data_IF_674738290005
#
_entry.id   IF_674738290005
#
_cell.length_a   1.000
_cell.length_b   1.000
_cell.length_c   1.000
_cell.angle_alpha   90.00
_cell.angle_beta   90.00
_cell.angle_gamma   90.00
#
_symmetry.space_group_name_H-M   'P 1'
#
loop_
_entity.id
_entity.type
_entity.pdbx_description
1 polymer ?
#
# COMPACT_ATOMS: atom_id res chain seq x y z
N UNK A 1 -7.81 5.09 8.06
CA UNK A 1 -7.01 4.24 6.77
C UNK A 1 -7.72 4.04 5.53
N UNK A 2 -8.64 2.90 6.16
CA UNK A 2 -9.91 1.98 5.25
C UNK A 2 -10.36 3.30 4.45
N UNK A 3 -11.60 4.10 4.61
CA UNK A 3 -12.25 5.05 4.24
C UNK A 3 -11.33 6.26 3.28
N UNK A 4 -9.72 6.16 3.18
CA UNK A 4 -9.03 6.90 2.68
C UNK A 4 -8.67 6.23 1.50
N UNK A 5 -8.49 4.90 1.51
CA UNK A 5 -8.16 3.97 0.16
C UNK A 5 -9.22 3.72 -0.16
N UNK A 6 -10.74 3.41 0.37
CA UNK A 6 -12.06 3.52 -0.36
C UNK A 6 -11.95 5.03 -1.17
N UNK A 7 -11.54 6.29 -1.00
CA UNK A 7 -11.77 7.39 -1.17
C UNK A 7 -10.99 7.44 -2.49
N UNK A 8 -9.66 6.82 -2.80
CA UNK A 8 -8.77 6.97 -3.56
C UNK A 8 -9.17 5.71 -5.06
N UNK A 9 -9.42 4.84 -4.99
CA UNK A 9 -10.10 4.11 -5.52
C UNK A 9 -11.41 4.62 -6.43
N UNK A 10 -12.26 5.28 -5.95
CA UNK A 10 -13.27 5.83 -6.14
C UNK A 10 -12.99 7.36 -7.15
N UNK A 11 -11.74 7.80 -6.53
CA UNK A 11 -11.54 9.27 -7.29
C UNK A 11 -10.51 9.60 -8.30
N UNK A 12 -10.14 8.27 -8.69
CA UNK A 12 -9.63 7.99 -10.28
C UNK A 12 -8.05 7.71 -9.47
N UNK A 13 -7.54 7.57 -8.60
CA UNK A 13 -5.98 7.28 -8.38
C UNK A 13 -6.17 5.74 -9.24
N UNK A 14 -4.83 5.88 -10.17
CA UNK A 14 -3.81 4.93 -10.80
C UNK A 14 -3.47 3.62 -9.78
N UNK A 15 -2.99 4.54 -8.62
CA UNK A 15 -1.43 3.63 -8.05
C UNK A 15 -2.07 4.14 -6.22
N UNK A 16 -2.07 3.52 -5.55
CA UNK A 16 -2.35 4.05 -4.29
C UNK A 16 -0.91 2.52 -3.19
N UNK A 17 0.32 4.12 -2.69
CA UNK A 17 0.91 3.62 -1.85
C UNK A 17 1.03 3.82 -0.81
N UNK A 18 0.94 2.45 0.34
CA UNK A 18 0.82 2.60 1.58
C UNK A 18 2.01 2.32 2.25
N UNK A 19 2.58 3.45 2.88
CA UNK A 19 3.53 3.03 4.21
C UNK A 19 3.55 3.27 5.07
N UNK A 20 3.76 2.29 5.94
CA UNK A 20 3.62 2.05 7.20
C UNK A 20 4.60 1.38 7.77
N UNK A 21 5.40 1.29 9.09
CA UNK A 21 6.66 0.51 9.38
C UNK A 21 5.52 -0.98 9.94
N UNK A 22 4.30 -0.68 10.45
CA UNK A 22 3.79 -2.12 10.90
C UNK A 22 2.74 -2.65 9.53
N UNK A 23 3.04 -2.52 8.65
CA UNK A 23 2.21 -3.25 7.96
C UNK A 23 1.76 -4.54 7.42
N UNK A 24 3.09 -5.25 8.46
CA UNK A 24 2.54 -6.89 8.33
C UNK A 24 2.04 -7.34 8.95
N UNK A 25 2.30 -6.89 10.57
CA UNK A 25 1.95 -6.71 11.95
C UNK A 25 0.25 -6.91 12.24
N UNK A 26 0.44 -5.76 11.27
CA UNK A 26 -1.34 -5.29 11.78
C UNK A 26 -2.03 -6.08 10.34
N UNK A 27 -1.28 -6.53 9.63
CA UNK A 27 -2.15 -7.59 8.87
C UNK A 27 -2.75 -6.99 7.32
N UNK A 28 -2.19 -5.56 7.39
CA UNK A 28 -2.52 -5.05 6.15
C UNK A 28 -2.24 -6.00 4.59
N UNK A 29 -1.16 -6.71 5.18
CA UNK A 29 -0.80 -7.32 3.74
C UNK A 29 -1.73 -7.90 2.63
N UNK A 30 -2.76 -8.36 3.50
CA UNK A 30 -4.08 -9.81 3.06
C UNK A 30 -4.96 -8.51 2.38
N UNK A 31 -4.71 -7.48 2.09
CA UNK A 31 -5.78 -6.91 1.12
C UNK A 31 -4.81 -5.63 0.28
N UNK A 32 -3.75 -5.76 0.00
CA UNK A 32 -3.30 -5.16 -0.91
C UNK A 32 -2.63 -5.89 -1.97
N UNK A 33 -3.01 -5.62 -3.33
CA UNK A 33 -2.35 -6.19 -4.13
C UNK A 33 -1.05 -6.42 -4.65
N UNK A 34 -0.08 -5.41 -3.80
CA UNK A 34 1.70 -5.75 -4.13
C UNK A 34 2.09 -5.65 -2.58
N UNK A 35 2.74 -6.41 -1.89
CA UNK A 35 3.33 -6.25 -0.87
C UNK A 35 4.84 -5.77 -0.96
N UNK A 36 5.77 -4.43 -1.36
CA UNK A 36 6.61 -4.52 -1.40
C UNK A 36 7.25 -4.28 -0.24
N UNK A 37 8.85 -5.39 0.18
CA UNK A 37 9.63 -5.40 1.01
C UNK A 37 10.98 -4.56 0.82
N UNK A 38 11.47 -3.20 1.14
CA UNK A 38 12.79 -2.84 1.17
C UNK A 38 14.01 -3.07 2.25
N UNK A 39 14.80 -4.22 2.19
CA UNK A 39 15.60 -4.74 3.13
C UNK A 39 17.17 -4.24 2.56
N UNK A 40 17.70 -4.05 4.10
CA UNK A 40 19.20 -4.05 3.98
C UNK A 40 19.51 -5.41 5.04
N UNK A 41 21.06 -5.39 4.68
CA UNK A 41 21.81 -5.91 5.86
C UNK A 41 21.90 -5.86 7.66
N UNK A 42 21.29 -6.20 8.54
CA UNK A 42 21.33 -5.66 9.82
C UNK A 42 22.66 -4.59 10.50
N UNK A 43 24.17 -4.78 9.84
CA UNK A 43 25.02 -3.85 10.21
C UNK A 43 24.68 -2.80 9.05
N UNK A 44 24.09 -2.60 7.98
CA UNK A 44 23.96 -1.08 6.90
C UNK A 44 22.65 -0.67 7.95
N UNK A 45 21.46 -1.33 8.43
CA UNK A 45 20.01 -0.95 9.04
C UNK A 45 20.33 0.33 10.31
N UNK A 46 21.29 -1.22 11.23
CA UNK A 46 22.13 -0.44 12.59
C UNK A 46 22.62 1.11 11.98
N UNK A 47 23.64 0.82 11.28
CA UNK A 47 24.25 2.17 10.57
C UNK A 47 23.72 3.29 10.60
N UNK A 48 22.77 3.06 9.80
CA UNK A 48 21.81 4.02 9.11
C UNK A 48 20.75 4.77 9.89
N UNK A 49 20.05 3.94 10.73
CA UNK A 49 19.60 4.17 12.39
C UNK A 49 20.16 5.64 12.71
N UNK A 50 21.46 4.56 13.21
CA UNK A 50 22.33 5.72 14.28
C UNK A 50 22.85 7.21 13.76
N UNK A 51 22.99 6.73 12.31
CA UNK A 51 23.18 8.38 11.97
C UNK A 51 21.49 9.21 11.52
N UNK A 52 20.96 8.12 11.26
CA UNK A 52 19.63 9.21 10.57
C UNK A 52 18.98 10.12 12.06
N UNK A 53 19.17 9.13 13.13
CA UNK A 53 18.07 9.32 14.39
C UNK A 53 19.24 9.91 15.54
N UNK A 54 20.56 9.80 15.13
CA UNK A 54 21.58 10.18 16.61
C UNK A 54 21.36 8.65 17.56
N UNK A 55 21.28 7.79 17.62
CA UNK A 55 20.96 6.59 18.62
C UNK A 55 22.45 6.28 18.85
N UNK A 56 22.56 5.50 20.07
CA UNK A 56 23.45 4.18 20.43
C UNK A 56 23.39 3.45 19.30
N UNK A 57 24.47 2.33 19.23
CA UNK A 57 24.15 1.03 18.66
C UNK A 57 22.90 0.19 19.30
N UNK A 58 23.20 0.61 20.71
CA UNK A 58 22.08 -0.58 21.46
C UNK A 58 20.61 -0.28 21.71
N UNK A 59 20.55 1.28 21.13
CA UNK A 59 19.45 1.67 21.19
C UNK A 59 18.79 1.32 19.73
N UNK A 60 19.63 1.68 18.66
CA UNK A 60 19.49 1.38 17.11
C UNK A 60 18.66 -0.23 17.19
N UNK A 61 19.85 -1.03 18.01
CA UNK A 61 19.31 -2.80 17.91
C UNK A 61 18.28 -2.84 18.53
N UNK A 62 18.44 -2.05 19.57
CA UNK A 62 16.47 -2.51 20.72
C UNK A 62 15.44 -1.70 19.49
N UNK A 63 15.67 -0.98 18.70
CA UNK A 63 14.40 -0.72 17.96
C UNK A 63 13.79 -1.61 17.14
N UNK A 64 15.38 -2.09 16.46
CA UNK A 64 14.95 -2.85 14.98
C UNK A 64 14.45 -4.22 15.64
N UNK A 65 14.82 -4.79 17.00
CA UNK A 65 14.56 -5.76 17.49
C UNK A 65 13.15 -5.97 17.98
N UNK A 66 12.79 -4.74 18.26
CA UNK A 66 10.98 -4.53 18.45
C UNK A 66 10.09 -4.44 17.60
N UNK A 67 10.79 -4.65 16.24
CA UNK A 67 9.69 -5.31 15.17
C UNK A 67 9.53 -6.51 14.56
N UNK A 68 9.03 -6.83 14.03
CA UNK A 68 9.32 -8.47 13.49
C UNK A 68 10.40 -8.33 12.24
N UNK A 69 11.33 -9.48 12.42
CA UNK A 69 12.46 -9.90 11.64
C UNK A 69 12.29 -9.88 10.53
N UNK A 70 13.43 -8.62 9.72
CA UNK A 70 13.28 -8.70 8.02
C UNK A 70 13.09 -9.68 7.34
N UNK A 71 13.50 -10.83 7.76
CA UNK A 71 13.22 -12.24 6.77
C UNK A 71 11.96 -12.94 6.64
N UNK A 72 11.27 -12.33 7.92
CA UNK A 72 10.05 -12.56 8.22
C UNK A 72 8.85 -11.72 7.43
N UNK A 73 9.46 -10.29 7.04
CA UNK A 73 8.51 -9.64 6.35
C UNK A 73 8.69 -9.91 4.91
N UNK A 74 10.51 -10.38 4.51
CA UNK A 74 10.61 -11.07 3.03
C UNK A 74 9.46 -12.01 2.75
N UNK A 75 9.10 -13.33 3.64
CA UNK A 75 8.34 -14.38 3.19
C UNK A 75 7.12 -13.85 2.90
N UNK A 76 6.58 -12.65 3.48
CA UNK A 76 5.06 -12.23 3.35
C UNK A 76 5.25 -11.32 2.12
N UNK A 77 6.49 -11.13 1.57
CA UNK A 77 6.70 -10.06 0.38
C UNK A 77 6.10 -10.55 -1.18
N UNK A 78 5.31 -9.66 -2.07
CA UNK A 78 5.59 -9.88 -3.42
C UNK A 78 6.85 -10.00 -4.24
N UNK A 79 7.44 -8.67 -3.39
CA UNK A 79 8.54 -7.86 -3.97
C UNK A 79 9.54 -7.23 -3.27
N UNK A 80 11.00 -7.58 -3.30
CA UNK A 80 11.73 -7.23 -2.64
C UNK A 80 12.59 -6.82 -3.57
N UNK A 81 12.78 -5.48 -2.25
CA UNK A 81 14.08 -4.34 -3.03
C UNK A 81 15.26 -4.51 -1.99
N UNK A 82 16.57 -4.80 -2.69
CA UNK A 82 17.50 -4.92 -1.94
C UNK A 82 18.52 -3.19 -1.92
N UNK A 83 18.51 -2.68 -0.66
CA UNK A 83 18.81 -1.25 -0.60
C UNK A 83 20.22 -1.79 0.26
N UNK A 84 21.05 -2.48 0.19
CA UNK A 84 22.14 -2.35 0.69
C UNK A 84 23.62 -1.44 -0.15
N UNK A 85 23.13 -1.14 -1.03
CA UNK A 85 24.06 -0.33 -2.17
C UNK A 85 23.60 1.53 -2.08
N UNK A 86 23.99 1.98 -2.67
CA UNK A 86 23.67 3.31 -2.97
C UNK A 86 22.50 4.30 -3.09
N UNK A 87 21.78 5.04 -2.89
CA UNK A 87 20.89 6.17 -2.95
C UNK A 87 19.85 5.66 -4.36
N UNK A 88 21.34 5.98 -5.47
CA UNK A 88 20.87 6.38 -6.72
C UNK A 88 20.85 5.08 -7.45
N UNK A 89 21.58 3.91 -6.97
CA UNK A 89 21.13 2.12 -7.02
C UNK A 89 19.20 2.10 -6.65
N UNK A 90 19.47 2.44 -5.51
CA UNK A 90 17.57 1.94 -4.82
C UNK A 90 16.86 3.25 -6.22
N UNK A 91 17.15 4.11 -6.36
CA UNK A 91 16.30 5.32 -7.15
C UNK A 91 16.03 4.42 -8.21
N UNK A 92 17.10 3.72 -8.92
CA UNK A 92 16.72 3.29 -10.45
C UNK A 92 15.75 1.71 -10.48
N UNK A 93 16.60 0.92 -8.92
CA UNK A 93 15.53 -0.30 -9.18
C UNK A 93 13.57 0.46 -8.88
N UNK A 94 13.40 1.69 -8.21
CA UNK A 94 12.43 1.64 -7.44
C UNK A 94 12.00 2.32 -8.98
N UNK A 95 12.38 3.44 -9.96
CA UNK A 95 11.78 3.61 -10.92
C UNK A 95 11.83 2.70 -12.19
N UNK A 96 12.47 1.60 -12.36
CA UNK A 96 12.12 0.15 -12.93
C UNK A 96 10.64 -0.15 -12.59
N UNK A 97 10.24 -0.51 -10.83
CA UNK A 97 9.09 -0.84 -10.44
C UNK A 97 8.12 -0.01 -10.61
N UNK A 98 8.38 1.12 -10.54
CA UNK A 98 7.01 1.47 -11.06
C UNK A 98 6.90 1.76 -12.19
N UNK A 99 7.63 1.59 -13.27
CA UNK A 99 7.29 1.00 -14.54
C UNK A 99 6.43 -0.15 -15.08
N UNK A 100 7.13 -1.00 -14.28
CA UNK A 100 6.52 -2.51 -14.09
C UNK A 100 4.93 -2.17 -13.77
N UNK A 101 4.70 -1.73 -12.40
CA UNK A 101 3.42 -1.62 -11.88
C UNK A 101 2.57 -1.26 -12.47
N UNK A 102 2.47 0.20 -13.18
CA UNK A 102 2.00 1.19 -14.35
C UNK A 102 1.72 0.03 -15.05
N UNK A 103 2.11 -0.69 -15.71
CA UNK A 103 1.82 -1.78 -17.02
C UNK A 103 0.46 -2.52 -16.42
N UNK A 104 0.97 -3.34 -15.05
CA UNK A 104 -0.02 -4.28 -14.97
C UNK A 104 -1.08 -4.09 -14.53
N UNK A 105 -2.13 -3.10 -14.55
CA UNK A 105 -2.83 -2.66 -13.74
C UNK A 105 -4.07 -1.14 -13.94
N UNK A 106 -5.31 -1.83 -14.34
CA UNK A 106 -5.90 -0.57 -14.87
C UNK A 106 -7.15 -0.86 -14.16
N UNK A 107 -7.46 0.16 -12.89
CA UNK A 107 -9.14 0.17 -12.04
C UNK A 107 -10.12 0.47 -12.45
N UNK A 108 -9.73 0.41 -13.81
CA UNK A 108 -11.33 0.68 -14.46
C UNK A 108 -12.25 0.06 -14.55
N UNK A 109 -12.15 -1.61 -14.23
CA UNK A 109 -13.31 -2.56 -13.82
C UNK A 109 -13.95 -2.39 -12.53
N UNK A 110 -13.05 -2.20 -11.61
CA UNK A 110 -13.36 -1.90 -10.14
C UNK A 110 -14.12 -0.87 -10.08
N UNK A 111 -14.21 0.26 -10.98
CA UNK A 111 -14.82 1.53 -11.05
C UNK A 111 -16.08 1.52 -11.52
N UNK A 112 -15.95 0.47 -12.38
CA UNK A 112 -17.16 0.58 -13.49
C UNK A 112 -17.91 -0.48 -12.78
N UNK A 113 -17.60 -1.29 -11.69
CA UNK A 113 -18.71 -2.32 -11.19
C UNK A 113 -19.41 -1.09 -10.29
N UNK A 114 -18.32 -0.54 -9.29
CA UNK A 114 -18.68 0.59 -8.34
C UNK A 114 -20.29 1.42 -8.99
N UNK A 115 -19.57 2.17 -10.00
CA UNK A 115 -20.80 3.09 -10.68
C UNK A 115 -21.75 2.03 -11.51
N UNK A 116 -21.85 1.01 -11.43
CA UNK A 116 -22.80 0.15 -11.77
C UNK A 116 -23.78 -0.10 -10.82
N UNK A 117 -23.33 -0.30 -9.73
CA UNK A 117 -24.04 -0.33 -8.76
C UNK A 117 -24.99 0.93 -7.71
N UNK A 118 -24.66 1.90 -7.81
CA UNK A 118 -24.58 3.16 -7.81
C UNK A 118 -26.06 3.48 -8.43
N UNK A 119 -25.30 3.33 -9.84
CA UNK A 119 -26.71 3.76 -10.70
C UNK A 119 -27.98 2.59 -10.56
N UNK A 120 -27.92 1.52 -10.46
CA UNK A 120 -28.89 0.80 -10.15
C UNK A 120 -29.56 1.12 -8.84
N UNK A 121 -29.02 1.48 -7.48
CA UNK A 121 -29.67 1.94 -6.47
C UNK A 121 -30.14 2.98 -6.51
N UNK A 122 -29.91 4.35 -7.11
CA UNK A 122 -30.43 5.51 -8.10
C UNK A 122 -31.28 5.01 -8.70
N UNK A 123 -31.51 4.30 -9.70
CA UNK A 123 -32.80 3.83 -10.69
C UNK A 123 -33.69 3.13 -9.75
N UNK A 124 -33.84 2.01 -8.86
CA UNK A 124 -34.30 1.85 -7.71
C UNK A 124 -35.43 2.80 -6.99
N UNK A 125 -34.87 4.01 -6.70
CA UNK A 125 -35.32 4.99 -5.36
C UNK A 125 -35.94 5.43 -6.31
N UNK A 126 -35.20 6.18 -7.45
CA UNK A 126 -36.25 6.96 -8.11
C UNK A 126 -37.22 5.96 -8.76
N UNK A 127 -37.56 4.57 -9.32
CA UNK A 127 -38.24 4.12 -9.32
C UNK A 127 -39.96 4.16 -8.51
N UNK A 128 -38.92 4.07 -6.81
CA UNK A 128 -39.91 4.20 -5.82
C UNK A 128 -40.35 5.28 -5.18
N UNK A 129 -39.78 6.30 -5.77
CA UNK A 129 -40.48 7.67 -5.49
C UNK A 129 -41.33 7.93 -6.56
N UNK A 130 -41.14 7.85 -7.83
CA UNK A 130 -42.44 8.12 -8.66
C UNK A 130 -43.86 7.37 -8.76
N UNK A 131 -43.31 6.29 -7.84
CA UNK A 131 -44.67 5.69 -7.23
C UNK A 131 -45.07 6.02 -6.35
N UNK A 132 -44.72 6.23 -5.60
CA UNK A 132 -45.15 6.88 -4.38
C UNK A 132 -46.02 8.33 -4.55
N UNK A 133 -45.91 9.12 -5.80
CA UNK A 133 -46.20 10.30 -6.63
C UNK A 133 -47.27 10.01 -7.10
N UNK A 134 -47.59 8.75 -7.54
CA UNK A 134 -48.66 8.27 -8.60
C UNK A 134 -49.66 7.51 -7.56
N UNK A 135 -49.84 7.74 -6.44
CA UNK A 135 -50.54 7.06 -5.25
C UNK A 135 -50.87 8.17 -4.67
N UNK A 136 -50.59 9.72 -4.54
CA UNK A 136 -51.10 10.55 -4.07
C UNK A 136 -51.86 11.84 -5.27
#
# INVERSE_FOLDING_TARGET
MFLQILKYILFGSHMIVLDTPLLIESGYQKILGTVIVVWCDDEVQINRLMLRDGLSKEDAASRIAAQLPIKKKMELATILIDNNGSKEELEQKVEELVKELNSRWSPLLVRAAVYSVIAGLSWVLLRASLALFRTV
#
